data_IF_315733459996
#
_entry.id   IF_315733459996
#
_cell.length_a   1.000
_cell.length_b   1.000
_cell.length_c   1.000
_cell.angle_alpha   90.00
_cell.angle_beta   90.00
_cell.angle_gamma   90.00
#
_symmetry.space_group_name_H-M   'P 1'
#
loop_
_entity.id
_entity.type
_entity.pdbx_description
1 polymer ?
#
# COMPACT_ATOMS: atom_id res chain seq x y z
N UNK A 1 -2.07 -15.24 23.98
CA UNK A 1 -2.24 -15.44 22.68
C UNK A 1 -3.50 -15.34 21.77
N UNK A 2 -4.23 -14.03 21.03
CA UNK A 2 -5.12 -14.71 20.38
C UNK A 2 -5.08 -15.69 19.49
N UNK A 3 -6.29 -16.65 19.30
CA UNK A 3 -6.45 -17.42 18.35
C UNK A 3 -6.70 -17.78 16.99
N UNK A 4 -5.94 -16.11 16.58
CA UNK A 4 -5.84 -15.72 15.15
C UNK A 4 -5.18 -15.56 14.39
N UNK A 5 -4.84 -15.42 13.43
CA UNK A 5 -4.19 -14.50 12.05
C UNK A 5 -4.24 -13.33 11.83
N UNK A 6 -2.91 -12.70 11.47
CA UNK A 6 -3.17 -11.34 11.00
C UNK A 6 -3.34 -11.32 9.16
N UNK A 7 -3.94 -11.08 7.87
CA UNK A 7 -3.46 -11.07 6.68
C UNK A 7 -3.58 -9.64 6.19
N UNK A 8 -3.64 -9.42 4.80
CA UNK A 8 -3.44 -8.70 3.83
C UNK A 8 -3.18 -9.18 2.50
N UNK A 9 -3.12 -8.11 1.29
CA UNK A 9 -2.99 -8.43 0.32
C UNK A 9 -1.46 -8.37 0.25
N UNK A 10 -0.69 -8.67 -1.56
CA UNK A 10 0.38 -8.52 -1.76
C UNK A 10 0.62 -7.23 -1.46
N UNK A 11 -0.59 -6.38 -2.11
CA UNK A 11 -0.35 -4.95 -2.85
C UNK A 11 0.09 -3.88 -1.36
N UNK A 12 0.23 -4.64 -0.32
CA UNK A 12 0.63 -4.05 0.51
C UNK A 12 2.89 -3.45 1.02
N UNK A 13 3.16 -3.93 -0.21
CA UNK A 13 4.50 -3.68 -0.86
C UNK A 13 5.92 -4.07 0.05
N UNK A 14 5.58 -5.02 0.95
CA UNK A 14 6.28 -5.60 1.83
C UNK A 14 7.04 -6.66 1.84
N UNK A 15 8.79 -6.45 1.87
CA UNK A 15 9.52 -7.88 1.56
C UNK A 15 8.92 -9.16 2.17
N UNK A 16 9.07 -10.50 1.47
CA UNK A 16 8.88 -11.61 1.82
C UNK A 16 9.34 -11.94 3.48
N UNK A 17 10.70 -11.74 3.63
CA UNK A 17 11.32 -11.70 5.10
C UNK A 17 10.33 -10.60 5.89
N UNK A 18 10.43 -9.64 5.76
CA UNK A 18 9.11 -8.51 6.83
C UNK A 18 8.16 -9.76 6.73
N UNK A 19 7.31 -9.80 5.46
CA UNK A 19 6.04 -10.70 5.70
C UNK A 19 6.38 -11.68 7.01
N UNK A 20 7.19 -12.14 6.49
CA UNK A 20 7.62 -13.76 7.72
C UNK A 20 8.41 -13.37 8.96
N UNK A 21 8.90 -12.57 9.30
CA UNK A 21 9.34 -11.67 10.24
C UNK A 21 8.46 -10.97 11.63
N UNK A 22 7.49 -10.62 10.60
CA UNK A 22 5.89 -10.05 11.57
C UNK A 22 4.93 -11.24 11.86
N UNK A 23 4.88 -12.55 11.14
CA UNK A 23 3.87 -13.12 11.22
C UNK A 23 2.78 -12.53 10.33
N UNK A 24 3.07 -12.09 9.25
CA UNK A 24 1.92 -11.39 8.49
C UNK A 24 1.73 -12.44 7.64
N UNK A 25 0.61 -13.22 6.57
CA UNK A 25 -0.02 -13.56 6.45
C UNK A 25 -0.55 -12.55 4.94
N UNK A 26 -0.19 -13.34 3.58
CA UNK A 26 -0.77 -12.53 2.31
C UNK A 26 -1.34 -13.08 1.49
N UNK A 27 -2.36 -12.49 0.61
CA UNK A 27 -2.64 -13.49 -0.52
C UNK A 27 -2.29 -12.48 -1.77
N UNK A 28 -1.44 -13.06 -2.70
CA UNK A 28 -1.62 -12.38 -4.01
C UNK A 28 -2.57 -11.70 -4.90
N UNK A 29 -2.41 -10.66 -5.18
CA UNK A 29 -3.28 -10.16 -6.76
C UNK A 29 -2.25 -10.91 -7.73
N UNK A 30 -3.28 -10.57 -8.82
CA UNK A 30 -3.09 -10.71 -10.25
C UNK A 30 -2.91 -9.42 -10.95
N UNK A 31 -1.93 -9.86 -12.48
CA UNK A 31 -1.70 -8.94 -13.19
C UNK A 31 -1.49 -9.84 -14.62
N UNK A 32 -1.59 -8.64 -15.81
CA UNK A 32 -1.57 -9.43 -16.75
C UNK A 32 0.22 -8.39 -17.62
N UNK A 33 1.04 -8.85 -18.15
CA UNK A 33 2.04 -7.87 -18.91
C UNK A 33 2.06 -8.81 -20.49
N UNK A 34 1.74 -7.90 -21.49
CA UNK A 34 1.40 -8.21 -22.78
C UNK A 34 1.06 -9.55 -23.24
N UNK A 35 -0.25 -9.59 -22.65
CA UNK A 35 -1.27 -10.96 -22.64
C UNK A 35 -0.85 -11.93 -21.70
N UNK A 36 0.27 -12.22 -21.16
CA UNK A 36 0.62 -12.91 -19.84
C UNK A 36 -0.12 -13.03 -18.55
N UNK A 37 -0.42 -13.93 -17.83
CA UNK A 37 -0.85 -13.79 -16.91
C UNK A 37 -0.12 -13.81 -15.55
N UNK A 38 0.25 -13.52 -14.56
CA UNK A 38 1.20 -13.08 -13.29
C UNK A 38 0.64 -13.08 -12.20
N UNK A 39 0.85 -13.66 -10.91
CA UNK A 39 0.83 -13.38 -9.63
C UNK A 39 1.60 -12.16 -9.00
N UNK A 40 0.86 -11.47 -8.59
CA UNK A 40 1.74 -10.34 -8.01
C UNK A 40 2.43 -10.94 -6.45
N UNK A 41 3.45 -11.78 -6.66
CA UNK A 41 4.22 -12.40 -6.13
C UNK A 41 5.21 -12.21 -5.37
N UNK A 42 5.38 -10.46 -5.06
CA UNK A 42 6.76 -10.14 -4.09
C UNK A 42 7.61 -10.03 -5.23
N UNK A 43 7.62 -10.02 -6.30
CA UNK A 43 8.66 -10.16 -7.52
C UNK A 43 9.62 -11.44 -7.89
N UNK A 44 8.69 -12.66 -7.52
CA UNK A 44 9.12 -14.57 -7.70
C UNK A 44 9.01 -15.13 -9.09
N UNK A 45 7.91 -14.47 -9.05
CA UNK A 45 7.40 -14.51 -10.44
C UNK A 45 8.45 -13.66 -12.08
N UNK A 46 8.56 -12.71 -11.38
CA UNK A 46 8.87 -11.45 -12.69
C UNK A 46 9.37 -10.22 -11.61
N UNK A 47 10.85 -10.59 -11.48
CA UNK A 47 12.07 -9.10 -11.17
C UNK A 47 11.24 -7.97 -11.20
N UNK A 48 11.21 -7.46 -10.00
CA UNK A 48 10.92 -5.61 -10.19
C UNK A 48 11.41 -4.99 -11.39
N UNK A 49 13.18 -5.10 -11.73
CA UNK A 49 13.41 -4.46 -12.29
C UNK A 49 13.41 -4.78 -13.93
N UNK A 50 13.11 -5.85 -14.48
CA UNK A 50 12.19 -6.45 -15.50
C UNK A 50 11.13 -5.78 -15.86
N UNK A 51 9.98 -6.51 -14.82
CA UNK A 51 8.81 -5.48 -14.97
C UNK A 51 8.59 -4.02 -15.41
N UNK A 52 9.54 -3.53 -14.67
CA UNK A 52 9.48 -1.86 -15.07
C UNK A 52 10.32 -1.55 -16.19
N UNK A 53 10.86 -2.35 -16.57
CA UNK A 53 11.84 -2.49 -18.04
C UNK A 53 10.78 -2.38 -18.95
N UNK A 54 10.51 -3.86 -18.98
CA UNK A 54 8.87 -3.74 -19.67
C UNK A 54 7.91 -2.61 -19.84
N UNK A 55 7.64 -2.11 -18.72
CA UNK A 55 6.43 -1.15 -19.04
C UNK A 55 7.53 0.04 -19.59
N UNK A 56 8.49 0.53 -18.90
CA UNK A 56 9.57 1.65 -20.59
C UNK A 56 9.42 1.51 -21.21
N UNK A 57 9.77 0.08 -21.97
CA UNK A 57 9.56 -0.28 -23.54
C UNK A 57 8.50 -0.45 -23.83
N UNK A 58 7.20 0.16 -23.28
CA UNK A 58 5.55 0.40 -24.01
C UNK A 58 4.90 -1.21 -23.82
N UNK A 59 5.03 -1.80 -23.12
CA UNK A 59 4.72 -2.90 -22.71
C UNK A 59 3.44 -2.92 -22.02
N UNK A 60 2.37 -3.18 -22.10
CA UNK A 60 0.71 -3.15 -21.66
C UNK A 60 0.50 -3.96 -20.68
N UNK A 61 0.20 -3.35 -19.40
CA UNK A 61 -0.20 -3.90 -17.85
C UNK A 61 -1.74 -3.92 -18.00
N UNK A 62 -2.26 -4.77 -17.21
CA UNK A 62 -3.47 -4.96 -16.42
C UNK A 62 -3.60 -5.55 -15.20
N UNK A 63 -4.59 -5.27 -14.63
CA UNK A 63 -4.84 -5.93 -12.86
C UNK A 63 -5.97 -7.04 -13.03
N UNK A 64 -6.45 -7.63 -12.20
CA UNK A 64 -6.96 -8.30 -12.15
C UNK A 64 -7.16 -8.43 -10.05
N UNK A 65 -8.12 -8.23 -9.46
CA UNK A 65 -8.13 -8.39 -8.00
C UNK A 65 -8.22 -9.81 -8.07
N UNK A 66 -8.47 -10.47 -6.69
CA UNK A 66 -8.46 -11.56 -5.87
C UNK A 66 -10.14 -11.66 -6.11
N UNK A 67 -10.80 -12.72 -6.25
CA UNK A 67 -12.20 -13.29 -6.59
C UNK A 67 -12.78 -14.09 -5.36
N UNK A 68 -13.56 -14.44 -5.25
CA UNK A 68 -14.23 -14.89 -3.83
C UNK A 68 -13.91 -16.19 -3.78
N UNK A 69 -13.76 -17.00 -4.51
CA UNK A 69 -13.14 -18.64 -4.58
C UNK A 69 -11.33 -18.82 -4.46
N UNK A 70 -10.97 -17.37 -4.66
CA UNK A 70 -9.71 -17.51 -4.14
C UNK A 70 -9.33 -17.17 -2.66
N UNK A 71 -10.15 -16.31 -2.47
CA UNK A 71 -10.40 -15.68 -0.61
C UNK A 71 -10.94 -17.06 -0.30
N UNK A 72 -11.94 -18.04 -0.71
CA UNK A 72 -11.98 -19.14 -0.19
C UNK A 72 -11.02 -20.14 -0.06
N UNK A 73 -10.48 -20.70 -0.63
CA UNK A 73 -9.62 -21.38 -0.55
C UNK A 73 -8.69 -20.65 0.19
N UNK A 74 -8.24 -19.44 0.21
CA UNK A 74 -6.63 -19.03 0.80
C UNK A 74 -7.53 -19.13 2.59
N UNK A 75 -8.82 -18.57 2.59
CA UNK A 75 -8.84 -18.65 4.38
C UNK A 75 -9.03 -20.19 5.12
N UNK A 76 -9.51 -21.02 3.99
CA UNK A 76 -10.10 -22.11 4.79
C UNK A 76 -9.37 -23.14 5.21
N UNK A 77 -7.91 -23.14 4.95
CA UNK A 77 -6.69 -24.01 5.56
C UNK A 77 -6.96 -23.41 7.37
N UNK A 78 -6.96 -21.81 7.35
CA UNK A 78 -6.67 -21.30 8.59
C UNK A 78 -7.69 -21.75 9.22
N UNK A 79 -8.89 -21.75 9.19
CA UNK A 79 -10.26 -22.08 9.61
C UNK A 79 -9.99 -23.76 10.39
N UNK A 80 -10.21 -24.70 9.61
CA UNK A 80 -9.87 -25.87 9.64
C UNK A 80 -8.67 -26.20 10.78
N UNK A 81 -7.66 -25.43 10.56
CA UNK A 81 -6.61 -25.41 11.79
C UNK A 81 -7.20 -24.95 13.21
N UNK A 82 -8.29 -24.31 13.44
CA UNK A 82 -8.94 -23.45 14.69
C UNK A 82 -8.73 -21.73 14.65
N UNK A 83 -7.97 -21.30 13.92
CA UNK A 83 -7.87 -19.96 13.74
C UNK A 83 -8.94 -19.23 13.55
N UNK A 84 -8.97 -18.28 13.86
CA UNK A 84 -9.66 -17.06 13.36
C UNK A 84 -8.85 -15.82 12.73
N UNK A 85 -9.81 -15.08 11.83
CA UNK A 85 -8.69 -14.25 10.95
C UNK A 85 -9.17 -13.03 10.86
N UNK A 86 -8.09 -12.40 11.00
CA UNK A 86 -8.36 -10.69 10.57
C UNK A 86 -7.61 -10.62 9.36
N UNK A 87 -8.40 -10.31 8.21
CA UNK A 87 -8.01 -9.63 6.90
C UNK A 87 -7.78 -8.26 6.40
N UNK A 88 -7.17 -7.40 6.69
CA UNK A 88 -7.07 -6.18 5.84
C UNK A 88 -7.05 -5.97 4.35
N UNK A 89 -8.15 -5.71 3.93
CA UNK A 89 -8.05 -5.13 2.60
C UNK A 89 -7.08 -3.96 1.59
N UNK A 90 -6.52 -4.00 0.73
CA UNK A 90 -6.22 -2.91 0.12
C UNK A 90 -7.52 -1.98 -0.69
N UNK A 91 -7.23 -0.74 -0.01
CA UNK A 91 -8.36 0.47 -0.07
C UNK A 91 -9.54 0.41 -1.11
N UNK A 92 -10.66 0.24 -0.40
CA UNK A 92 -11.91 0.11 -1.55
C UNK A 92 -11.87 1.51 -2.14
N UNK A 93 -11.46 2.71 -2.35
CA UNK A 93 -11.03 3.58 -3.00
C UNK A 93 -10.92 3.38 -4.59
N UNK A 94 -10.01 2.52 -4.79
CA UNK A 94 -8.99 1.90 -5.52
C UNK A 94 -9.19 1.25 -6.13
N UNK A 95 -9.84 0.04 -5.53
CA UNK A 95 -10.71 -1.44 -5.91
C UNK A 95 -11.79 -2.25 -4.98
N UNK A 96 -12.15 -2.82 -6.09
CA UNK A 96 -13.34 -3.62 -5.14
C UNK A 96 -13.00 -4.69 -4.56
N UNK A 97 -12.08 -4.95 -3.75
CA UNK A 97 -11.36 -6.74 -3.63
C UNK A 97 -12.14 -6.79 -2.74
N UNK A 98 -12.20 -5.93 -1.52
CA UNK A 98 -12.87 -6.13 0.19
C UNK A 98 -14.43 -7.20 -0.37
N UNK A 99 -14.81 -6.69 -1.74
CA UNK A 99 -16.37 -7.13 -1.62
C UNK A 99 -16.60 -8.68 -1.91
N UNK A 100 -15.18 -9.16 -2.69
CA UNK A 100 -14.63 -10.45 -3.20
C UNK A 100 -14.41 -11.44 -1.31
N UNK A 101 -13.83 -10.54 -0.72
CA UNK A 101 -13.56 -10.79 0.81
C UNK A 101 -14.75 -10.73 1.46
N UNK A 102 -15.35 -10.04 1.33
CA UNK A 102 -16.86 -10.18 1.93
C UNK A 102 -17.37 -11.36 1.80
N UNK A 103 -17.48 -11.74 0.56
CA UNK A 103 -18.68 -12.64 0.24
C UNK A 103 -17.72 -14.30 0.37
N UNK A 104 -16.39 -14.29 0.45
CA UNK A 104 -16.03 -15.11 0.95
C UNK A 104 -16.10 -15.13 2.33
N UNK A 105 -16.08 -14.46 2.87
CA UNK A 105 -16.38 -14.63 4.69
C UNK A 105 -17.77 -15.01 5.01
N UNK A 106 -18.91 -14.33 4.00
CA UNK A 106 -20.17 -15.04 4.13
C UNK A 106 -20.41 -16.42 4.08
N UNK A 107 -19.87 -16.97 3.02
CA UNK A 107 -19.78 -18.12 3.05
C UNK A 107 -18.77 -19.34 3.55
N UNK A 108 -17.56 -18.88 4.33
CA UNK A 108 -17.15 -19.43 5.11
C UNK A 108 -17.65 -19.80 6.25
N UNK A 109 -17.70 -18.26 7.08
CA UNK A 109 -18.89 -18.52 8.66
C UNK A 109 -19.76 -19.43 8.39
N UNK A 110 -20.70 -19.47 7.18
CA UNK A 110 -21.97 -20.49 7.59
C UNK A 110 -21.40 -21.83 7.67
N UNK A 111 -19.62 -22.72 6.55
CA UNK A 111 -19.50 -24.03 6.78
C UNK A 111 -18.63 -23.70 8.30
N UNK A 112 -18.37 -22.91 8.60
CA UNK A 112 -17.26 -22.91 9.86
C UNK A 112 -18.05 -22.31 11.24
N UNK A 113 -19.30 -22.03 11.80
CA UNK A 113 -19.93 -21.12 12.21
C UNK A 113 -18.92 -20.78 13.77
N UNK A 114 -18.21 -21.59 14.57
CA UNK A 114 -17.42 -21.38 15.01
C UNK A 114 -16.10 -20.18 15.15
N UNK A 115 -15.77 -19.96 13.83
CA UNK A 115 -14.50 -19.63 13.70
C UNK A 115 -15.39 -18.03 12.94
N UNK A 116 -14.58 -17.15 13.52
CA UNK A 116 -14.66 -15.46 12.70
C UNK A 116 -13.52 -14.69 11.83
N UNK A 117 -14.60 -14.14 11.21
CA UNK A 117 -13.31 -13.34 9.92
C UNK A 117 -13.78 -12.14 10.11
N UNK A 118 -12.96 -10.99 10.20
CA UNK A 118 -13.05 -9.83 10.32
C UNK A 118 -12.38 -9.36 9.24
N UNK A 119 -12.72 -8.66 8.19
CA UNK A 119 -12.39 -7.87 6.79
C UNK A 119 -12.60 -6.94 7.19
N UNK A 120 -11.66 -5.75 7.10
CA UNK A 120 -11.41 -4.54 7.24
C UNK A 120 -10.73 -4.03 5.64
N UNK A 121 -11.13 -2.49 5.88
CA UNK A 121 -10.60 -1.91 4.79
C UNK A 121 -9.66 -0.92 5.14
N UNK A 122 -8.64 -1.11 4.56
CA UNK A 122 -7.12 0.05 5.19
C UNK A 122 -7.56 0.90 4.33
N UNK A 123 -7.78 1.47 3.59
CA UNK A 123 -7.84 3.07 3.03
C UNK A 123 -6.71 3.43 2.69
N UNK A 124 -5.61 2.39 2.53
CA UNK A 124 -4.47 2.81 2.16
C UNK A 124 -3.87 1.94 1.08
N UNK A 125 -2.68 1.92 0.47
CA UNK A 125 -2.08 1.42 -0.58
C UNK A 125 -0.13 1.01 -0.61
N UNK A 126 0.32 0.15 -1.46
CA UNK A 126 1.35 -0.13 -1.34
C UNK A 126 2.27 0.29 0.31
N UNK A 127 3.68 0.28 0.24
CA UNK A 127 3.87 0.19 1.89
C UNK A 127 3.01 1.46 3.06
N UNK A 128 2.80 1.94 2.43
CA UNK A 128 1.55 2.63 3.70
C UNK A 128 0.53 2.10 4.25
N UNK A 129 -0.19 0.56 3.29
CA UNK A 129 -0.90 0.07 3.64
C UNK A 129 0.22 -1.52 4.39
N UNK A 130 1.15 -1.61 4.18
CA UNK A 130 1.97 -2.25 4.67
C UNK A 130 2.75 -1.72 5.75
N UNK A 131 2.84 -0.57 6.01
CA UNK A 131 3.10 0.42 7.80
C UNK A 131 1.87 0.34 8.66
N UNK A 132 0.47 0.52 7.93
CA UNK A 132 -0.85 -0.24 8.84
C UNK A 132 -0.37 -1.73 9.32
N UNK A 133 0.12 -2.62 8.48
CA UNK A 133 0.27 -3.98 8.57
C UNK A 133 1.03 -4.32 10.06
N UNK A 134 2.77 -3.43 9.57
CA UNK A 134 3.16 -3.50 10.91
C UNK A 134 2.63 -3.12 12.31
N UNK A 135 1.71 -2.30 12.16
CA UNK A 135 1.58 -1.79 13.22
C UNK A 135 0.17 -2.60 14.05
N UNK A 136 -0.51 -3.10 13.28
CA UNK A 136 -1.35 -4.23 13.41
C UNK A 136 -0.44 -5.32 13.97
N UNK A 137 0.39 -5.51 13.36
CA UNK A 137 1.22 -7.05 14.03
C UNK A 137 1.91 -6.59 15.46
N UNK A 138 2.24 -5.14 15.38
CA UNK A 138 2.82 -4.86 17.27
C UNK A 138 1.24 -4.78 17.84
N UNK A 139 -0.04 -4.04 17.46
CA UNK A 139 -1.06 -3.68 18.09
C UNK A 139 -1.54 -5.56 19.00
N UNK A 140 -1.52 -6.74 17.69
CA UNK A 140 -1.76 -8.03 18.07
C UNK A 140 -0.83 -8.53 19.52
N UNK A 141 0.94 -8.48 18.77
CA UNK A 141 2.05 -9.25 19.86
C UNK A 141 1.86 -8.16 21.25
N UNK A 142 0.84 -7.25 21.53
CA UNK A 142 0.94 -7.00 22.49
C UNK A 142 -0.17 -7.01 23.07
N UNK A 143 -1.08 -8.04 22.60
CA UNK A 143 -2.01 -8.78 23.21
C UNK A 143 -3.28 -8.77 23.08
N UNK A 144 -3.79 -7.81 21.98
CA UNK A 144 -4.66 -7.46 22.06
C UNK A 144 -5.85 -8.75 21.02
N UNK A 145 -6.96 -8.74 21.75
CA UNK A 145 -7.97 -9.84 20.68
C UNK A 145 -8.59 -9.71 19.44
N UNK A 146 -8.83 -10.43 18.24
CA UNK A 146 -9.13 -9.96 17.18
C UNK A 146 -10.37 -8.69 17.13
N UNK A 147 -11.30 -8.65 18.01
CA UNK A 147 -12.53 -7.45 18.23
C UNK A 147 -11.61 -5.89 18.52
N UNK A 148 -10.92 -6.35 19.75
CA UNK A 148 -10.37 -4.92 20.17
C UNK A 148 -9.37 -4.89 18.54
N UNK A 149 -8.75 -5.61 17.94
CA UNK A 149 -7.48 -5.08 16.96
C UNK A 149 -8.58 -4.65 16.37
N UNK A 150 -9.36 -4.94 15.38
CA UNK A 150 -10.46 -4.40 14.74
C UNK A 150 -11.27 -3.14 14.77
N UNK A 151 -11.08 -3.16 16.36
CA UNK A 151 -11.74 -1.61 16.06
C UNK A 151 -10.40 -1.08 16.47
N UNK A 152 -9.16 -0.51 16.69
CA UNK A 152 -8.01 -0.33 16.97
C UNK A 152 -7.88 -0.07 15.28
N UNK A 153 -7.83 -0.61 14.32
CA UNK A 153 -8.17 -0.59 13.39
C UNK A 153 -8.25 0.68 12.60
N UNK A 154 -9.79 0.46 12.90
CA UNK A 154 -10.97 1.40 12.24
C UNK A 154 -10.85 2.81 13.20
N UNK A 155 -9.79 2.82 14.05
CA UNK A 155 -9.92 4.09 14.78
C UNK A 155 -8.81 4.88 14.10
N UNK A 156 -7.95 3.71 14.17
CA UNK A 156 -6.34 4.96 13.64
C UNK A 156 -6.40 4.44 11.89
N UNK A 157 -6.73 3.75 10.95
CA UNK A 157 -5.98 3.73 9.63
C UNK A 157 -6.08 4.76 9.00
N UNK A 158 -6.84 5.74 9.30
CA UNK A 158 -7.00 7.12 8.43
C UNK A 158 -5.68 8.17 9.42
N UNK A 159 -4.82 7.79 10.03
CA UNK A 159 -3.34 8.29 10.80
C UNK A 159 -2.38 7.97 9.68
N UNK A 160 -2.47 6.75 8.66
CA UNK A 160 -1.79 6.72 8.22
C UNK A 160 -1.68 7.58 7.09
N UNK A 161 -0.53 8.37 6.58
CA UNK A 161 -0.34 9.70 5.60
C UNK A 161 0.41 8.69 4.19
N UNK A 162 -0.12 9.80 3.17
CA UNK A 162 0.71 8.71 2.34
C UNK A 162 0.76 9.93 1.00
N UNK A 163 1.98 10.35 0.94
CA UNK A 163 2.04 11.16 -0.01
C UNK A 163 3.03 10.94 -0.89
N UNK A 164 2.58 11.04 -2.49
CA UNK A 164 3.25 10.77 -3.71
C UNK A 164 3.60 11.42 -4.46
N UNK A 165 4.41 11.47 -5.53
CA UNK A 165 4.82 11.77 -7.04
C UNK A 165 4.89 10.82 -7.29
N UNK A 166 4.86 11.53 -8.84
CA UNK A 166 5.52 10.47 -9.97
C UNK A 166 6.22 11.85 -11.11
N UNK A 167 6.65 11.17 -12.22
CA UNK A 167 7.20 11.63 -13.34
C UNK A 167 6.30 11.66 -14.38
N UNK A 168 4.89 10.84 -14.80
CA UNK A 168 4.19 10.54 -15.31
C UNK A 168 2.89 9.92 -14.53
N UNK A 169 1.88 10.45 -15.13
CA UNK A 169 0.42 10.40 -14.72
C UNK A 169 -0.09 9.49 -15.58
N UNK A 170 0.40 8.96 -16.88
CA UNK A 170 -0.33 8.48 -18.02
C UNK A 170 -0.70 7.06 -17.52
N UNK A 171 -0.45 6.16 -16.61
CA UNK A 171 -0.62 4.58 -15.83
C UNK A 171 -1.57 4.76 -15.12
N UNK A 172 -1.78 6.10 -13.96
CA UNK A 172 -2.68 5.97 -12.89
C UNK A 172 -4.10 6.71 -13.59
N UNK A 173 -3.98 7.20 -14.86
CA UNK A 173 -5.09 7.99 -15.99
C UNK A 173 -5.56 6.47 -16.74
N UNK A 174 -4.59 5.66 -17.39
CA UNK A 174 -5.01 4.51 -18.21
C UNK A 174 -5.80 3.75 -17.10
N UNK A 175 -5.55 3.48 -16.47
CA UNK A 175 -5.54 2.18 -15.15
C UNK A 175 -7.42 3.00 -14.10
N UNK A 176 -8.14 4.32 -14.66
CA UNK A 176 -8.86 4.57 -14.43
C UNK A 176 -8.85 4.99 -12.40
N UNK A 177 -7.19 5.25 -11.45
CA UNK A 177 -7.50 5.56 -10.54
C UNK A 177 -7.28 7.21 -9.68
N UNK A 178 -6.86 7.72 -11.85
CA UNK A 178 -7.13 9.38 -11.17
C UNK A 178 -8.21 9.81 -12.36
N UNK A 179 -8.84 10.66 -12.75
CA UNK A 179 -9.33 11.06 -13.47
C UNK A 179 -8.92 11.99 -14.82
N UNK A 180 -9.41 11.70 -16.05
CA UNK A 180 -9.17 12.70 -16.88
C UNK A 180 -8.74 14.07 -16.22
N UNK A 181 -9.85 14.71 -15.60
CA UNK A 181 -10.33 16.09 -15.64
C UNK A 181 -9.48 16.55 -14.33
N UNK A 182 -8.85 15.76 -13.61
CA UNK A 182 -7.87 16.17 -12.82
C UNK A 182 -7.05 17.81 -13.37
N UNK A 183 -6.30 17.95 -14.45
CA UNK A 183 -5.94 19.10 -15.27
C UNK A 183 -4.39 19.24 -14.95
N UNK A 184 -4.34 17.36 -14.96
CA UNK A 184 -3.03 17.06 -15.29
C UNK A 184 -2.55 16.15 -16.10
N UNK A 185 -3.69 16.32 -17.57
CA UNK A 185 -3.60 15.51 -18.53
C UNK A 185 -2.65 16.78 -19.49
N UNK A 186 -1.90 16.29 -20.14
CA UNK A 186 -0.62 17.18 -20.84
C UNK A 186 0.77 16.75 -20.73
N UNK A 187 1.31 16.60 -21.50
CA UNK A 187 3.35 16.37 -21.58
C UNK A 187 3.49 17.87 -21.00
N UNK A 188 3.82 18.24 -19.76
CA UNK A 188 4.20 19.60 -19.77
C UNK A 188 5.66 18.81 -19.20
N UNK A 189 5.94 19.17 -19.89
CA UNK A 189 8.06 18.52 -19.54
C UNK A 189 8.30 19.42 -18.18
N UNK A 190 9.05 18.78 -17.54
CA UNK A 190 9.49 18.42 -16.15
C UNK A 190 8.44 19.41 -14.54
N UNK A 191 7.17 18.63 -15.13
CA UNK A 191 6.27 18.71 -14.14
C UNK A 191 6.57 17.53 -13.56
N UNK A 192 6.07 17.20 -11.91
CA UNK A 192 6.34 16.22 -11.01
C UNK A 192 4.94 16.82 -10.06
N UNK A 193 3.48 16.00 -10.50
CA UNK A 193 2.60 16.31 -9.33
C UNK A 193 2.81 15.58 -7.81
N UNK A 194 1.99 16.26 -7.47
CA UNK A 194 2.57 15.89 -5.96
C UNK A 194 0.73 15.39 -5.44
N UNK A 195 0.56 13.82 -4.99
CA UNK A 195 0.23 13.51 -4.50
C UNK A 195 -0.29 13.15 -3.40
N UNK A 196 -1.75 12.57 -2.36
CA UNK A 196 -1.51 12.17 -1.57
C UNK A 196 -3.11 11.27 -1.56
N UNK A 197 -3.05 10.26 -0.82
CA UNK A 197 -4.46 9.60 -0.69
C UNK A 197 -5.58 10.48 0.69
N UNK A 198 -6.53 10.32 0.03
CA UNK A 198 -8.11 10.95 0.98
C UNK A 198 -8.08 10.21 1.82
N UNK A 199 -9.24 10.46 2.93
CA UNK A 199 -9.78 9.65 4.07
C UNK A 199 -11.14 8.74 3.09
N UNK A 200 -11.13 9.03 2.18
CA UNK A 200 -12.14 8.06 1.43
C UNK A 200 -10.93 6.89 0.81
N UNK A 201 -9.80 6.85 1.09
CA UNK A 201 -8.88 6.27 0.48
C UNK A 201 -9.12 5.76 -1.29
N UNK A 202 -8.86 7.22 -1.88
CA UNK A 202 -8.79 7.64 -3.56
C UNK A 202 -7.82 8.70 -3.52
N UNK A 203 -6.68 8.10 -4.62
CA UNK A 203 -5.65 8.75 -4.98
C UNK A 203 -6.39 10.69 -5.48
N UNK A 204 -5.88 11.40 -4.85
CA UNK A 204 -6.05 12.81 -5.43
C UNK A 204 -4.78 13.67 -5.64
N UNK A 205 -4.49 14.24 -7.33
CA UNK A 205 -3.14 15.09 -6.99
C UNK A 205 -3.89 16.60 -6.52
N UNK A 206 -2.89 17.07 -5.82
CA UNK A 206 -2.82 18.07 -4.45
C UNK A 206 -2.10 19.50 -4.97
N UNK A 207 -0.79 19.42 -6.09
CA UNK A 207 -0.27 20.31 -6.63
C UNK A 207 0.53 19.92 -7.67
N UNK A 208 1.24 20.51 -8.76
CA UNK A 208 2.19 21.21 -9.73
C UNK A 208 3.27 21.14 -9.39
N UNK A 209 4.22 20.53 -9.71
CA UNK A 209 5.48 20.85 -8.77
C UNK A 209 6.45 20.78 -10.30
N UNK A 210 7.36 21.98 -10.62
CA UNK A 210 8.41 22.06 -11.70
C UNK A 210 9.64 21.52 -11.02
N UNK A 211 10.17 20.33 -11.24
CA UNK A 211 11.22 19.55 -11.31
C UNK A 211 11.45 18.60 -10.11
N UNK A 212 12.25 17.79 -10.25
CA UNK A 212 12.27 16.37 -8.89
C UNK A 212 13.15 16.96 -8.29
N UNK A 213 14.06 17.91 -8.21
CA UNK A 213 14.43 18.82 -6.40
C UNK A 213 13.48 19.21 -6.12
N UNK A 214 12.70 19.87 -6.72
CA UNK A 214 11.56 20.55 -5.95
C UNK A 214 10.39 19.44 -5.33
N UNK A 215 10.34 18.98 -6.12
CA UNK A 215 9.11 17.63 -5.70
C UNK A 215 9.43 16.98 -4.68
N UNK A 216 10.86 16.49 -4.58
CA UNK A 216 11.48 16.01 -3.27
C UNK A 216 11.69 16.49 -1.76
N UNK A 217 11.80 17.81 -2.15
CA UNK A 217 11.57 18.76 -1.30
C UNK A 217 10.31 18.62 -0.50
N UNK A 218 8.95 19.21 -1.50
CA UNK A 218 7.68 19.40 -0.90
C UNK A 218 7.12 17.95 -0.48
N UNK A 219 7.38 17.16 -0.78
CA UNK A 219 6.89 15.66 -0.34
C UNK A 219 7.56 15.42 1.42
N UNK A 220 8.94 15.93 1.92
CA UNK A 220 8.99 16.15 2.83
C UNK A 220 8.87 17.30 3.85
N UNK A 221 8.10 18.31 3.32
CA UNK A 221 7.37 19.35 3.91
C UNK A 221 6.26 18.97 3.97
N UNK A 222 5.36 18.01 3.24
CA UNK A 222 4.18 17.39 4.19
C UNK A 222 4.18 16.39 5.04
N UNK A 223 5.17 15.52 5.09
CA UNK A 223 5.75 14.70 6.74
C UNK A 223 6.21 16.00 7.57
N UNK A 224 6.70 17.31 7.55
CA UNK A 224 6.74 17.89 8.97
C UNK A 224 5.48 18.62 9.02
N UNK A 225 4.25 18.68 8.19
CA UNK A 225 3.04 19.66 8.21
C UNK A 225 2.54 18.78 9.32
N UNK A 226 2.39 17.24 9.17
CA UNK A 226 1.61 16.47 9.28
C UNK A 226 1.87 15.21 10.36
N UNK A 227 3.52 14.92 10.44
CA UNK A 227 3.96 13.58 11.05
C UNK A 227 3.00 14.15 12.66
N UNK A 228 3.21 12.85 13.66
CA UNK A 228 3.12 12.62 14.75
C UNK A 228 4.30 13.18 15.56
N UNK A 229 4.13 13.86 16.57
CA UNK A 229 4.76 14.72 17.34
C UNK A 229 5.87 15.53 16.50
N UNK A 230 5.44 16.33 14.89
CA UNK A 230 6.23 16.91 14.64
C UNK A 230 7.45 16.60 14.80
N UNK A 231 8.55 17.32 14.58
CA UNK A 231 9.79 17.32 14.57
C UNK A 231 10.37 15.82 15.11
N UNK A 232 10.05 15.74 16.40
CA UNK A 232 10.33 14.73 17.61
C UNK A 232 9.52 13.24 17.17
N UNK A 233 9.09 12.82 15.95
CA UNK A 233 8.82 11.79 15.06
C UNK A 233 9.38 10.87 15.08
N UNK A 234 9.04 9.10 15.66
CA UNK A 234 10.08 8.13 16.24
C UNK A 234 9.67 7.04 15.95
N UNK A 235 7.88 6.97 15.06
CA UNK A 235 7.58 6.26 14.62
C UNK A 235 8.53 5.47 13.33
N UNK A 236 7.95 4.49 12.65
CA UNK A 236 8.32 3.67 11.60
C UNK A 236 8.35 4.85 10.40
N UNK A 237 8.61 4.74 9.09
CA UNK A 237 8.51 5.63 8.02
C UNK A 237 9.09 4.77 6.73
N UNK A 238 7.70 4.53 6.01
CA UNK A 238 8.74 3.77 4.71
C UNK A 238 8.43 4.64 3.38
N UNK A 239 9.36 4.36 2.82
CA UNK A 239 9.23 4.92 1.15
C UNK A 239 9.33 3.92 0.09
N UNK A 240 8.29 3.40 -0.99
CA UNK A 240 7.73 2.73 -2.22
C UNK A 240 8.90 3.78 -3.64
N UNK A 241 9.30 2.80 -3.99
CA UNK A 241 9.23 3.25 -5.52
C UNK A 241 9.52 2.49 -6.43
N UNK A 242 9.39 3.09 -7.61
CA UNK A 242 9.00 2.41 -9.05
C UNK A 242 10.34 2.75 -9.90
N UNK A 243 11.12 1.68 -10.02
CA UNK A 243 12.63 1.83 -10.79
C UNK A 243 13.26 3.69 -10.55
N UNK A 244 13.30 3.96 -9.56
CA UNK A 244 13.48 5.49 -9.47
C UNK A 244 14.49 5.45 -8.09
N UNK A 245 15.53 4.66 -7.81
CA UNK A 245 15.69 4.49 -6.48
C UNK A 245 16.56 5.59 -5.97
N UNK A 246 17.28 6.17 -6.69
CA UNK A 246 17.82 7.70 -6.32
C UNK A 246 16.74 8.79 -6.20
N UNK A 247 16.06 8.75 -6.44
CA UNK A 247 15.11 9.28 -5.63
C UNK A 247 14.69 9.31 -4.63
N UNK A 248 13.81 8.30 -4.91
CA UNK A 248 14.14 7.49 -3.09
C UNK A 248 14.67 7.44 -1.93
N UNK A 249 16.08 7.45 -2.15
CA UNK A 249 16.97 7.59 -1.05
C UNK A 249 17.42 9.21 -1.12
N UNK A 250 17.57 10.12 -2.28
CA UNK A 250 16.94 11.57 -1.81
C UNK A 250 15.84 11.95 -0.73
N UNK A 251 14.73 11.52 -1.13
CA UNK A 251 13.46 11.52 -0.29
C UNK A 251 14.28 10.90 1.14
N UNK A 252 14.08 9.85 1.30
CA UNK A 252 14.77 9.22 3.09
C UNK A 252 16.52 10.22 3.42
N UNK A 253 17.17 11.03 2.45
CA UNK A 253 18.14 11.33 3.06
C UNK A 253 17.22 12.56 3.57
N UNK A 254 16.41 13.46 3.20
CA UNK A 254 15.63 14.53 3.58
C UNK A 254 14.93 14.48 4.75
N UNK A 255 14.24 13.25 4.67
CA UNK A 255 13.48 12.74 6.18
C UNK A 255 14.65 12.54 7.10
N UNK A 256 15.68 12.36 7.21
CA UNK A 256 15.97 11.95 8.42
C UNK A 256 17.47 12.59 9.06
N UNK A 257 17.65 14.29 7.69
CA UNK A 257 17.83 14.95 7.96
C UNK A 257 17.02 16.23 9.25
N UNK A 258 15.57 16.12 8.84
CA UNK A 258 14.69 16.77 9.31
C UNK A 258 13.97 15.98 10.86
N UNK A 259 14.21 15.09 10.65
CA UNK A 259 13.57 13.68 11.86
C UNK A 259 14.96 13.05 12.24
N UNK A 260 15.33 13.53 13.52
CA UNK A 260 16.98 12.79 14.06
C UNK A 260 16.62 11.35 14.30
N UNK A 261 15.35 11.04 15.26
CA UNK A 261 15.07 9.92 15.29
C UNK A 261 14.98 8.70 14.25
N UNK A 262 14.38 9.61 13.19
CA UNK A 262 14.67 8.77 12.07
C UNK A 262 15.94 7.90 11.29
N UNK A 263 17.39 8.47 11.99
CA UNK A 263 18.83 8.07 11.27
C UNK A 263 19.00 6.70 10.92
N UNK A 264 19.00 6.69 9.73
CA UNK A 264 19.18 5.22 9.30
C UNK A 264 17.68 4.35 9.31
N UNK A 265 17.30 4.95 10.06
CA UNK A 265 15.83 3.67 9.30
C UNK A 265 14.13 4.06 8.81
N UNK A 266 14.76 4.92 7.74
CA UNK A 266 14.00 5.00 6.95
C UNK A 266 13.84 4.04 6.01
N UNK A 267 12.81 3.18 5.70
CA UNK A 267 12.65 2.20 4.68
C UNK A 267 12.61 1.98 3.67
N UNK A 268 13.02 1.38 2.31
CA UNK A 268 12.72 1.68 0.95
C UNK A 268 12.38 0.42 0.57
N UNK A 269 10.89 0.20 0.01
CA UNK A 269 10.60 -0.53 -0.72
C UNK A 269 10.46 -0.21 -2.27
N UNK A 270 10.37 -1.90 -2.74
CA UNK A 270 10.05 -1.73 -4.29
C UNK A 270 8.44 -1.52 -4.49
N UNK A 271 8.03 -0.86 -5.48
CA UNK A 271 6.02 -0.53 -5.24
C UNK A 271 6.12 -2.13 -6.33
N UNK A 272 5.01 -3.15 -6.50
CA UNK A 272 4.84 -4.13 -5.99
C UNK A 272 4.31 -4.20 -7.48
N UNK A 273 4.30 -5.57 -8.75
CA UNK A 273 3.50 -5.64 -9.90
C UNK A 273 1.94 -5.09 -10.22
N UNK A 274 1.12 -5.17 -8.79
CA UNK A 274 -0.28 -4.43 -9.38
C UNK A 274 -0.56 -2.89 -9.10
N UNK A 275 0.41 -2.71 -8.17
CA UNK A 275 0.34 -0.86 -7.86
C UNK A 275 1.28 -0.70 -8.58
N UNK A 276 2.21 -1.32 -9.16
CA UNK A 276 3.04 -0.55 -10.37
C UNK A 276 2.46 -0.33 -11.87
N UNK A 277 1.79 -1.52 -12.03
CA UNK A 277 0.77 -1.05 -13.55
C UNK A 277 -0.29 -0.07 -13.62
N UNK A 278 -0.32 0.49 -12.42
CA UNK A 278 -1.47 1.54 -12.51
C UNK A 278 -0.45 3.14 -12.25
N UNK A 279 0.62 2.85 -11.88
CA UNK A 279 1.33 4.00 -11.42
C UNK A 279 2.88 3.82 -12.15
N UNK A 280 2.82 2.55 -12.96
CA UNK A 280 3.98 2.76 -13.83
C UNK A 280 5.43 3.27 -13.27
N UNK A 281 6.74 3.54 -14.32
CA UNK A 281 8.14 3.82 -13.44
C UNK A 281 8.27 5.61 -13.10
N UNK A 282 8.67 5.75 -11.98
CA UNK A 282 9.40 7.29 -11.94
C UNK A 282 8.17 7.31 -10.59
N UNK A 283 7.64 6.79 -10.12
CA UNK A 283 6.88 6.90 -8.69
C UNK A 283 7.58 6.84 -7.22
N UNK A 284 7.68 7.88 -6.27
CA UNK A 284 8.01 7.66 -5.06
C UNK A 284 7.12 8.41 -4.07
N UNK A 285 6.69 7.67 -2.99
CA UNK A 285 5.87 7.69 -2.05
C UNK A 285 6.60 7.33 -0.93
N UNK A 286 5.91 8.09 0.37
CA UNK A 286 6.49 8.57 1.54
C UNK A 286 5.11 8.19 2.77
N UNK A 287 5.81 7.27 3.54
CA UNK A 287 4.12 7.01 4.45
C UNK A 287 4.59 6.98 5.88
N UNK A 288 4.33 7.61 6.12
CA UNK A 288 3.76 7.92 7.80
C UNK A 288 2.80 8.30 9.01
N UNK A 289 3.03 7.99 10.09
CA UNK A 289 1.95 8.39 11.19
C UNK A 289 1.84 9.76 11.13
N UNK A 290 0.48 10.19 11.36
CA UNK A 290 0.33 11.41 11.73
C UNK A 290 -0.48 12.20 11.95
N UNK A 291 -1.20 13.03 11.47
CA UNK A 291 -2.45 13.97 11.54
C UNK A 291 -3.97 12.57 10.85
N UNK A 292 -4.76 12.95 11.04
CA UNK A 292 -6.15 12.02 10.29
C UNK A 292 -5.90 12.63 9.17
N UNK A 293 -5.82 11.92 8.16
CA UNK A 293 -6.26 12.74 6.60
C UNK A 293 -7.84 12.86 6.30
N UNK A 294 -7.90 13.70 5.39
CA UNK A 294 -9.18 14.62 5.09
C UNK A 294 -9.17 14.49 3.42
N UNK A 295 -10.63 14.67 3.25
CA UNK A 295 -10.87 14.67 1.64
C UNK A 295 -9.63 15.49 0.66
#
# INVERSE_FOLDING_TARGET
MGDYIISCCSTADLTEEHFRSRDIHYICFHYELDGKQYPDDLGKSMPFPEFYAAMANGAMTKTSQINAEEFEAYFEPFLKDGKDILHVCLSSGITGVINSAMIAKTNLEEKYPQRKICIVDSLAASSGYGLLMDKIADQRDAGLSLGELEQWILAHRLEVNHWFFSTDLTFYIRGGRISKTAGFVGGLLNICPLLNVTDEGKLIPRSKIRTKRKVIAAIVERMKENAANGADYADKCYISQSACLEDAKAVAALVEEYFPHLKGKVEINDIGTTIGSHTGPGTVALFFWGKRRER
#
